data_IF_729888549871
#
_entry.id   IF_729888549871
#
_cell.length_a   1.000
_cell.length_b   1.000
_cell.length_c   1.000
_cell.angle_alpha   90.00
_cell.angle_beta   90.00
_cell.angle_gamma   90.00
#
_symmetry.space_group_name_H-M   'P 1'
#
loop_
_entity.id
_entity.type
_entity.pdbx_description
1 polymer ?
#
# COMPACT_ATOMS: atom_id res chain seq x y z
N UNK A 1 -5.03 -7.42 -0.09
CA UNK A 1 -4.49 -6.44 -0.98
C UNK A 1 -5.30 -6.83 -2.64
N UNK A 2 -5.71 -7.70 -2.84
CA UNK A 2 -6.42 -8.18 -4.48
C UNK A 2 -8.14 -7.48 -3.91
N UNK A 3 -8.47 -7.82 -2.51
CA UNK A 3 -10.13 -6.90 -2.92
C UNK A 3 -9.95 -5.72 -2.33
N UNK A 4 -8.82 -4.98 -1.34
CA UNK A 4 -8.85 -3.46 -1.71
C UNK A 4 -8.60 -2.98 -3.31
N UNK A 5 -8.09 -3.59 -3.76
CA UNK A 5 -7.64 -2.98 -4.76
C UNK A 5 -8.87 -3.20 -6.27
N UNK A 6 -9.44 -4.29 -5.80
CA UNK A 6 -11.34 -4.12 -6.02
C UNK A 6 -12.27 -3.41 -5.99
N UNK A 7 -11.79 -3.09 -4.92
CA UNK A 7 -13.18 -1.93 -4.28
C UNK A 7 -12.77 -0.20 -4.56
N UNK A 8 -11.86 -0.23 -4.40
CA UNK A 8 -11.17 0.97 -4.97
C UNK A 8 -11.15 1.96 -6.33
N UNK A 9 -11.62 2.70 -6.72
CA UNK A 9 -11.47 3.34 -7.73
C UNK A 9 -10.10 3.48 -7.97
N UNK A 10 -9.93 3.83 -9.60
CA UNK A 10 -8.53 3.79 -10.08
C UNK A 10 -8.13 5.30 -9.53
N UNK A 11 -7.10 5.02 -8.97
CA UNK A 11 -6.22 6.56 -8.38
C UNK A 11 -6.40 6.85 -6.84
N UNK A 12 -7.93 5.89 -6.36
CA UNK A 12 -8.13 5.95 -4.97
C UNK A 12 -6.88 5.80 -3.78
N UNK A 13 -6.98 6.29 -2.78
CA UNK A 13 -6.07 5.95 -1.68
C UNK A 13 -6.56 4.82 -0.51
N UNK A 14 -5.90 4.33 0.15
CA UNK A 14 -6.03 3.37 0.87
C UNK A 14 -5.10 3.32 2.17
N UNK A 15 -5.83 4.03 3.13
CA UNK A 15 -5.11 4.49 4.40
C UNK A 15 -4.97 3.57 5.44
N UNK A 16 -4.06 3.28 6.04
CA UNK A 16 -3.91 2.07 7.07
C UNK A 16 -3.19 2.17 8.31
N UNK A 17 -3.35 1.14 8.81
CA UNK A 17 -2.50 1.40 10.41
C UNK A 17 -2.68 0.07 10.80
N UNK A 18 -1.79 -0.70 10.46
CA UNK A 18 -1.56 -2.33 10.96
C UNK A 18 -0.44 -2.79 11.58
N UNK A 19 -0.46 -3.80 12.77
CA UNK A 19 0.86 -4.22 13.72
C UNK A 19 1.96 -4.50 12.54
N UNK A 20 3.26 -4.32 12.66
CA UNK A 20 4.33 -4.91 11.94
C UNK A 20 5.17 -5.69 12.63
N UNK A 21 5.88 -6.72 12.22
CA UNK A 21 7.03 -7.86 12.84
C UNK A 21 8.47 -6.60 12.89
N UNK A 22 8.55 -6.54 14.46
CA UNK A 22 9.73 -5.61 14.57
C UNK A 22 11.04 -6.53 13.83
N UNK A 23 12.08 -5.61 13.56
CA UNK A 23 13.09 -5.33 13.00
C UNK A 23 14.08 -6.75 13.36
N UNK A 24 15.03 -7.39 12.63
CA UNK A 24 16.02 -8.85 13.06
C UNK A 24 16.39 -9.08 14.16
N UNK A 25 17.30 -7.35 14.34
CA UNK A 25 17.92 -7.46 15.74
C UNK A 25 17.58 -7.29 16.87
N UNK A 26 15.82 -6.90 17.44
CA UNK A 26 15.06 -6.57 18.00
C UNK A 26 14.39 -8.22 18.62
N UNK A 27 14.84 -8.23 20.16
CA UNK A 27 14.26 -9.19 20.93
C UNK A 27 12.95 -9.97 20.91
N UNK A 28 11.88 -8.15 20.71
CA UNK A 28 10.56 -8.69 20.22
C UNK A 28 10.08 -9.10 19.65
N UNK A 29 10.74 -9.20 18.51
CA UNK A 29 10.77 -9.91 17.52
C UNK A 29 10.55 -11.64 17.63
N UNK A 30 11.20 -11.87 18.39
CA UNK A 30 11.11 -13.52 19.21
C UNK A 30 9.71 -14.00 19.66
N UNK A 31 9.58 -12.65 20.58
CA UNK A 31 8.00 -12.90 21.29
C UNK A 31 6.70 -12.77 20.70
N UNK A 32 7.26 -12.15 19.41
CA UNK A 32 6.20 -11.87 18.02
C UNK A 32 6.48 -13.73 17.56
N UNK A 33 7.41 -14.33 17.10
CA UNK A 33 7.42 -15.05 16.21
C UNK A 33 6.50 -16.57 17.39
N UNK A 34 6.99 -16.48 18.29
CA UNK A 34 6.49 -17.92 19.65
C UNK A 34 4.64 -17.26 19.65
N UNK A 35 4.80 -16.23 19.58
CA UNK A 35 3.02 -15.91 20.21
C UNK A 35 1.92 -15.90 18.71
N UNK A 36 3.03 -15.64 17.23
CA UNK A 36 1.85 -15.32 16.63
C UNK A 36 0.76 -16.54 15.86
N UNK A 37 1.32 -18.06 16.22
CA UNK A 37 -0.02 -18.62 15.90
C UNK A 37 -0.65 -18.81 16.96
N UNK A 38 -0.58 -18.83 18.44
CA UNK A 38 -1.95 -18.53 19.12
C UNK A 38 -2.55 -16.87 18.93
N UNK A 39 -2.15 -15.75 18.72
CA UNK A 39 -2.64 -14.61 17.80
C UNK A 39 -3.70 -14.58 16.78
N UNK A 40 -2.83 -15.92 15.58
CA UNK A 40 -3.86 -15.67 14.36
C UNK A 40 -5.23 -16.89 14.66
N UNK A 41 -4.76 -17.22 15.59
CA UNK A 41 -6.47 -18.41 16.19
C UNK A 41 -7.62 -17.38 17.35
N UNK A 42 -6.98 -16.06 17.79
CA UNK A 42 -7.92 -15.34 19.21
C UNK A 42 -8.02 -14.00 17.91
N UNK A 43 -7.23 -13.87 17.14
CA UNK A 43 -7.46 -12.46 16.80
C UNK A 43 -8.01 -12.60 15.22
N UNK A 44 -8.64 -13.64 14.56
CA UNK A 44 -9.60 -13.71 13.45
C UNK A 44 -8.41 -13.85 12.46
N UNK A 45 -7.35 -14.54 12.42
CA UNK A 45 -6.77 -14.65 11.69
C UNK A 45 -5.26 -13.91 11.37
N UNK A 46 -5.49 -12.60 12.04
CA UNK A 46 -4.38 -11.52 12.69
C UNK A 46 -2.67 -11.95 12.80
N UNK A 47 -2.09 -11.77 11.75
CA UNK A 47 -0.72 -12.18 12.15
C UNK A 47 0.54 -10.94 12.74
N UNK A 48 1.40 -10.93 13.60
CA UNK A 48 1.85 -10.28 14.11
C UNK A 48 3.26 -10.20 13.28
N UNK A 49 3.54 -11.53 12.67
CA UNK A 49 4.78 -11.40 11.91
C UNK A 49 4.71 -11.12 10.11
N UNK A 50 3.01 -10.37 10.03
CA UNK A 50 3.09 -10.49 8.52
C UNK A 50 4.17 -8.67 8.18
N UNK A 51 5.16 -8.96 6.97
CA UNK A 51 4.65 -7.87 6.33
C UNK A 51 4.43 -7.36 5.32
N UNK A 52 3.32 -6.49 5.83
CA UNK A 52 2.51 -5.76 4.73
C UNK A 52 2.96 -4.42 3.96
N UNK A 53 4.29 -3.90 4.77
CA UNK A 53 4.94 -3.39 3.51
C UNK A 53 5.31 -3.81 2.07
N UNK A 54 6.10 -4.90 2.61
CA UNK A 54 6.44 -5.62 1.31
C UNK A 54 5.25 -6.17 0.71
N UNK A 55 4.63 -6.34 0.97
CA UNK A 55 3.22 -7.52 0.74
C UNK A 55 2.23 -6.13 -0.63
N UNK A 56 2.29 -5.01 0.40
CA UNK A 56 1.95 -3.84 -0.66
C UNK A 56 2.74 -3.51 -1.82
N UNK A 57 4.04 -3.28 -1.69
CA UNK A 57 4.96 -2.80 -2.93
C UNK A 57 4.95 -3.66 -4.27
N UNK A 58 5.26 -4.83 -3.12
CA UNK A 58 5.09 -6.14 -4.84
C UNK A 58 3.61 -6.45 -5.07
N UNK A 59 2.73 -6.20 -4.76
CA UNK A 59 1.37 -6.69 -4.99
C UNK A 59 0.74 -6.23 -6.66
N UNK A 60 1.42 -4.87 -7.23
CA UNK A 60 1.57 -4.64 -8.36
C UNK A 60 0.01 -3.86 -8.60
N UNK A 61 -1.00 -3.96 -7.52
CA UNK A 61 -2.00 -2.94 -7.68
C UNK A 61 -1.79 -1.78 -7.25
N UNK A 62 -0.70 -1.36 -7.16
CA UNK A 62 -0.61 0.17 -6.23
C UNK A 62 0.34 0.86 -6.82
N UNK A 63 0.62 2.30 -7.29
CA UNK A 63 1.48 2.91 -7.91
C UNK A 63 2.24 3.51 -7.28
N UNK A 64 1.88 3.69 -5.69
CA UNK A 64 2.90 4.51 -5.36
C UNK A 64 2.24 4.03 -3.54
N UNK A 65 3.41 4.15 -2.69
CA UNK A 65 2.75 3.64 -0.95
C UNK A 65 4.01 4.65 -0.22
N UNK A 66 3.29 5.10 0.43
CA UNK A 66 4.50 5.92 1.24
C UNK A 66 3.97 5.68 2.86
N UNK A 67 4.72 5.10 3.35
CA UNK A 67 4.76 4.23 5.01
C UNK A 67 5.89 4.93 6.06
N UNK A 68 5.27 4.85 6.81
CA UNK A 68 6.23 5.26 8.29
C UNK A 68 5.70 4.06 9.30
N UNK A 69 7.09 4.11 9.94
CA UNK A 69 6.77 3.25 11.23
C UNK A 69 6.81 3.74 12.44
N UNK A 70 5.46 3.63 13.77
CA UNK A 70 5.70 4.51 14.43
C UNK A 70 6.04 3.48 15.55
N UNK A 71 6.91 3.54 16.71
CA UNK A 71 6.93 3.29 17.98
C UNK A 71 5.92 3.95 18.95
N UNK A 72 4.99 3.47 19.71
CA UNK A 72 4.01 3.82 20.48
C UNK A 72 5.12 4.06 21.58
N UNK A 73 5.68 4.53 22.73
CA UNK A 73 5.78 4.35 23.47
C UNK A 73 5.00 4.68 25.28
N UNK A 74 3.23 4.80 24.47
CA UNK A 74 2.17 4.57 25.84
C UNK A 74 2.40 3.43 26.78
N UNK A 75 2.64 2.25 26.06
CA UNK A 75 2.49 0.91 27.37
C UNK A 75 3.22 0.41 27.38
N UNK A 76 4.57 -0.12 28.34
CA UNK A 76 5.92 -1.10 28.01
C UNK A 76 5.20 -2.49 27.84
N UNK A 77 3.86 -3.06 28.46
CA UNK A 77 3.36 -4.83 28.23
C UNK A 77 2.83 -4.58 27.08
N UNK A 78 1.91 -3.42 26.31
CA UNK A 78 1.12 -3.43 24.55
C UNK A 78 2.19 -3.21 23.91
N UNK A 79 2.91 -2.33 24.10
CA UNK A 79 4.23 -1.79 23.25
C UNK A 79 5.29 -3.00 22.81
N UNK A 80 4.93 -4.22 23.55
CA UNK A 80 5.90 -5.34 22.86
C UNK A 80 4.97 -6.22 21.80
N UNK A 81 3.81 -6.01 21.75
CA UNK A 81 2.69 -6.67 21.04
C UNK A 81 2.25 -5.85 19.90
N UNK A 82 2.30 -4.79 20.12
CA UNK A 82 1.22 -3.58 19.43
C UNK A 82 2.71 -2.86 18.69
N UNK A 83 3.46 -2.53 18.92
CA UNK A 83 4.71 -2.01 18.14
C UNK A 83 5.22 -2.71 17.46
N UNK A 84 6.16 -2.39 16.60
CA UNK A 84 6.13 -1.18 15.44
C UNK A 84 4.34 -1.42 14.83
N UNK A 85 3.92 -0.37 15.07
CA UNK A 85 2.70 -0.15 14.05
C UNK A 85 3.24 0.84 12.68
N UNK A 86 2.53 0.08 11.92
CA UNK A 86 2.84 0.51 10.26
C UNK A 86 1.84 1.53 10.06
N UNK A 87 2.10 2.69 9.59
CA UNK A 87 1.03 3.60 8.71
C UNK A 87 0.86 4.27 7.63
N UNK A 88 -0.11 3.57 6.69
CA UNK A 88 0.74 4.44 5.80
C UNK A 88 -0.93 4.76 5.30
N UNK A 89 -0.69 5.07 3.30
CA UNK A 89 -1.40 5.23 2.43
C UNK A 89 -0.42 4.64 0.92
N UNK A 90 -1.56 4.17 0.26
CA UNK A 90 -1.52 3.60 -0.96
C UNK A 90 -1.91 3.93 -1.85
N UNK A 91 -1.68 4.51 -3.38
CA UNK A 91 -2.88 4.73 -4.33
C UNK A 91 -2.52 4.00 -5.44
N UNK A 92 -4.14 3.39 -5.47
CA UNK A 92 -4.23 2.15 -6.78
C UNK A 92 -3.70 3.21 -7.96
N UNK A 93 -3.28 1.91 -8.94
CA UNK A 93 -2.93 2.19 -10.36
C UNK A 93 -4.46 2.73 -11.06
N UNK A 94 -3.86 3.67 -11.61
CA UNK A 94 -4.42 4.17 -12.99
C UNK A 94 -4.77 3.19 -13.98
N UNK A 95 -6.13 2.62 -14.32
CA UNK A 95 -5.75 1.88 -15.46
C UNK A 95 -5.09 3.20 -16.79
N UNK A 96 -4.25 2.22 -17.87
CA UNK A 96 -4.14 2.98 -19.37
C UNK A 96 -5.09 4.02 -19.49
N UNK A 97 -4.89 4.99 -20.29
CA UNK A 97 -6.23 5.63 -20.43
C UNK A 97 -6.54 4.81 -22.03
N UNK A 98 -7.70 4.96 -22.09
CA UNK A 98 -8.51 4.65 -23.24
C UNK A 98 -7.48 4.83 -24.95
N UNK A 99 -7.38 3.96 -25.74
CA UNK A 99 -6.20 3.96 -26.91
C UNK A 99 -7.96 5.04 -27.64
N UNK A 100 -7.30 6.32 -28.15
CA UNK A 100 -8.00 6.75 -29.19
C UNK A 100 -7.59 6.32 -30.06
N UNK A 101 -8.90 5.41 -30.74
CA UNK A 101 -8.50 5.23 -32.27
C UNK A 101 -9.07 6.22 -32.92
N UNK A 102 -8.03 6.71 -34.21
CA UNK A 102 -8.38 7.88 -34.77
C UNK A 102 -8.36 7.27 -36.26
N UNK A 103 -9.54 7.71 -37.15
CA UNK A 103 -10.23 7.21 -38.56
C UNK A 103 -9.12 8.26 -39.69
N UNK A 104 -8.17 7.48 -40.15
CA UNK A 104 -7.82 8.36 -41.05
C UNK A 104 -8.39 7.28 -42.60
N UNK A 105 -9.33 7.57 -43.23
CA UNK A 105 -9.87 7.49 -44.08
C UNK A 105 -10.43 5.93 -44.05
N UNK A 106 -10.97 4.63 -44.35
CA UNK A 106 -11.45 3.96 -44.30
C UNK A 106 -10.26 2.92 -42.95
N UNK A 107 -9.33 3.40 -42.97
CA UNK A 107 -8.09 2.59 -41.75
C UNK A 107 -8.52 3.15 -40.31
N UNK A 108 -8.16 2.43 -39.40
CA UNK A 108 -8.18 2.47 -37.77
C UNK A 108 -6.84 2.44 -37.79
N UNK A 109 -5.60 3.41 -37.54
CA UNK A 109 -4.59 3.39 -37.05
C UNK A 109 -4.75 3.50 -35.54
N UNK A 110 -3.98 3.18 -34.49
CA UNK A 110 -3.46 3.15 -32.98
C UNK A 110 -3.13 4.52 -33.35
N UNK A 111 -3.71 5.90 -32.60
CA UNK A 111 -3.24 6.65 -32.72
C UNK A 111 -1.80 7.05 -30.97
N UNK A 112 -0.41 6.56 -31.53
CA UNK A 112 0.34 6.92 -30.56
C UNK A 112 0.55 8.06 -30.17
N UNK A 113 0.11 8.30 -28.42
CA UNK A 113 -0.11 10.01 -28.02
C UNK A 113 1.78 10.48 -27.98
N UNK A 114 2.01 10.95 -29.08
CA UNK A 114 3.01 12.35 -28.40
C UNK A 114 2.13 13.38 -28.46
N UNK A 115 1.86 13.50 -26.70
CA UNK A 115 1.73 15.33 -26.28
C UNK A 115 1.88 14.86 -25.24
N UNK A 116 2.36 15.10 -24.28
CA UNK A 116 2.85 15.86 -22.79
C UNK A 116 2.15 17.17 -23.05
N UNK A 117 1.66 17.63 -22.22
CA UNK A 117 1.21 19.17 -22.16
C UNK A 117 1.64 19.58 -21.31
N UNK A 118 2.64 20.57 -20.67
CA UNK A 118 2.98 21.06 -20.12
C UNK A 118 2.62 21.67 -18.76
N UNK A 119 2.54 21.05 -17.25
CA UNK A 119 2.03 21.36 -16.20
C UNK A 119 2.11 23.20 -16.09
N UNK A 120 0.78 24.01 -16.61
CA UNK A 120 1.28 25.33 -16.16
C UNK A 120 1.19 25.57 -14.55
N UNK A 121 1.77 25.30 -13.68
CA UNK A 121 2.15 26.19 -12.24
C UNK A 121 1.44 27.71 -12.26
N UNK A 122 0.26 27.57 -12.03
CA UNK A 122 -0.60 28.68 -11.16
C UNK A 122 0.09 28.80 -9.95
N UNK A 123 0.86 29.61 -9.96
CA UNK A 123 1.21 30.27 -8.99
C UNK A 123 0.09 31.07 -7.98
N UNK A 124 -0.03 30.63 -6.88
CA UNK A 124 -0.99 31.49 -5.78
C UNK A 124 0.15 32.52 -5.01
N UNK A 125 -0.23 34.11 -5.38
CA UNK A 125 0.26 34.98 -4.62
C UNK A 125 -0.35 34.84 -3.24
#
# INVERSE_FOLDING_TARGET
LKEIARVLVPGGKFFYVEHMRHDARDWRRYVQLVLDPLWRRIFAGCRLTRDLKSALETCGHFASVSQCKIYSTRSETAGVLLNPVLVGIATKRQPPPPRCKTRIGDAWTDACHARTRPVEEHLCV
#
